data_IF_106445982699
#
_entry.id   IF_106445982699
#
_cell.length_a   1.000
_cell.length_b   1.000
_cell.length_c   1.000
_cell.angle_alpha   90.00
_cell.angle_beta   90.00
_cell.angle_gamma   90.00
#
_symmetry.space_group_name_H-M   'P 1'
#
loop_
_entity.id
_entity.type
_entity.pdbx_description
1 polymer ?
#
# COMPACT_ATOMS: atom_id res chain seq x y z
N UNK A 1 -27.69 39.73 71.17
CA UNK A 1 -27.27 39.74 69.53
C UNK A 1 -26.09 38.47 69.43
N UNK A 2 -26.70 37.27 69.53
CA UNK A 2 -25.51 36.49 69.15
C UNK A 2 -25.19 35.77 67.62
N UNK A 3 -23.87 35.97 66.83
CA UNK A 3 -23.45 35.92 65.61
C UNK A 3 -23.14 34.35 66.17
N UNK A 4 -23.78 33.17 65.23
CA UNK A 4 -22.93 31.99 65.01
C UNK A 4 -22.15 32.07 64.04
N UNK A 5 -20.89 31.79 64.13
CA UNK A 5 -19.93 31.30 63.43
C UNK A 5 -19.70 30.33 62.69
N UNK A 6 -20.17 29.86 61.59
CA UNK A 6 -20.46 28.38 61.13
C UNK A 6 -19.09 28.24 60.24
N UNK A 7 -17.96 27.18 60.97
CA UNK A 7 -17.15 26.70 60.60
C UNK A 7 -17.32 26.16 59.23
N UNK A 8 -16.75 26.29 57.96
CA UNK A 8 -16.48 25.67 56.79
C UNK A 8 -15.49 24.79 56.95
N UNK A 9 -15.66 23.26 57.11
CA UNK A 9 -14.72 22.52 56.74
C UNK A 9 -14.03 22.80 55.66
N UNK A 10 -13.18 22.60 55.00
CA UNK A 10 -12.42 22.26 53.60
C UNK A 10 -12.08 21.16 53.66
N UNK A 11 -12.60 20.31 52.61
CA UNK A 11 -11.97 19.28 52.56
C UNK A 11 -10.83 18.97 51.71
N UNK A 12 -10.29 18.43 52.24
CA UNK A 12 -8.99 18.17 51.44
C UNK A 12 -8.90 16.69 50.11
N UNK A 13 -8.64 17.57 49.39
CA UNK A 13 -8.49 16.77 48.13
C UNK A 13 -7.42 15.60 47.85
N UNK A 14 -7.13 14.58 48.14
CA UNK A 14 -6.16 13.70 47.85
C UNK A 14 -4.92 14.11 46.46
N UNK A 15 -3.92 14.74 46.67
CA UNK A 15 -2.95 15.03 45.82
C UNK A 15 -2.40 13.67 44.81
N UNK A 16 -2.02 14.04 43.73
CA UNK A 16 -1.81 12.64 43.08
C UNK A 16 -0.06 12.18 43.45
N UNK A 17 0.31 11.53 43.67
CA UNK A 17 1.71 10.78 44.46
C UNK A 17 1.92 11.08 42.62
N UNK A 18 4.14 11.01 43.30
CA UNK A 18 4.96 10.93 42.38
C UNK A 18 4.38 9.19 41.72
N UNK A 19 4.94 8.07 42.96
CA UNK A 19 4.40 6.56 43.01
C UNK A 19 2.82 6.25 41.63
N UNK A 20 2.17 7.03 41.60
CA UNK A 20 0.93 6.72 40.70
C UNK A 20 0.88 7.38 39.23
N UNK A 21 1.75 8.17 39.19
CA UNK A 21 2.87 8.96 37.63
C UNK A 21 3.29 7.88 36.92
N UNK A 22 4.28 7.51 37.97
CA UNK A 22 5.25 6.26 37.71
C UNK A 22 4.89 4.92 37.08
N UNK A 23 3.59 4.00 37.75
CA UNK A 23 3.39 3.25 37.34
C UNK A 23 2.54 3.48 36.29
N UNK A 24 1.58 4.71 36.07
CA UNK A 24 0.80 5.24 34.78
C UNK A 24 1.84 5.19 33.46
N UNK A 25 3.24 5.36 33.61
CA UNK A 25 4.19 5.65 32.42
C UNK A 25 4.63 3.94 32.12
N UNK A 26 4.80 3.44 33.35
CA UNK A 26 5.13 2.02 33.02
C UNK A 26 4.07 1.41 32.18
N UNK A 27 2.86 1.43 32.54
CA UNK A 27 1.98 0.80 31.84
C UNK A 27 1.64 1.17 30.28
N UNK A 28 1.53 2.48 30.44
CA UNK A 28 2.05 3.23 28.83
C UNK A 28 2.90 2.76 28.36
N UNK A 29 4.17 2.40 28.99
CA UNK A 29 5.20 1.99 28.03
C UNK A 29 4.95 0.57 27.67
N UNK A 30 4.71 -0.16 28.70
CA UNK A 30 4.30 -1.79 27.73
C UNK A 30 3.42 -1.91 27.12
N UNK A 31 1.91 -1.05 27.19
CA UNK A 31 1.42 -0.99 25.88
C UNK A 31 1.61 -0.34 24.95
N UNK A 32 2.48 0.48 24.90
CA UNK A 32 3.29 0.85 23.47
C UNK A 32 4.01 0.29 22.63
N UNK A 33 4.66 -0.51 23.46
CA UNK A 33 5.42 -1.87 23.03
C UNK A 33 4.96 -2.81 22.25
N UNK A 34 3.36 -3.17 22.50
CA UNK A 34 2.61 -4.32 22.29
C UNK A 34 2.20 -3.84 20.72
N UNK A 35 1.79 -2.56 20.89
CA UNK A 35 0.82 -2.07 19.80
C UNK A 35 1.48 -1.84 18.32
N UNK A 36 2.40 -0.82 18.69
CA UNK A 36 2.99 -1.15 17.57
C UNK A 36 3.42 -1.81 16.46
N UNK A 37 3.79 -2.76 17.15
CA UNK A 37 4.75 -3.33 15.89
C UNK A 37 3.81 -4.60 14.96
N UNK A 38 2.77 -5.07 15.52
CA UNK A 38 1.29 -5.26 14.74
C UNK A 38 0.63 -4.41 13.84
N UNK A 39 0.53 -3.58 14.10
CA UNK A 39 -0.07 -2.64 13.03
C UNK A 39 0.54 -2.10 11.37
N UNK A 40 2.06 -2.37 11.88
CA UNK A 40 3.00 -2.01 10.46
C UNK A 40 2.67 -3.20 10.01
N UNK A 41 3.20 -4.55 10.45
CA UNK A 41 3.07 -5.79 10.11
C UNK A 41 1.20 -6.07 9.29
N UNK A 42 -0.19 -5.33 9.59
CA UNK A 42 -0.76 -5.74 8.59
C UNK A 42 -1.07 -4.78 7.51
N UNK A 43 -0.46 -3.32 7.65
CA UNK A 43 -0.72 -2.58 6.61
C UNK A 43 0.32 -3.00 5.25
N UNK A 44 1.16 -3.67 5.57
CA UNK A 44 1.87 -4.07 4.31
C UNK A 44 1.46 -5.19 4.06
N UNK A 45 1.16 -6.17 4.55
CA UNK A 45 0.61 -7.42 3.96
C UNK A 45 -0.60 -6.90 3.34
N UNK A 46 -1.33 -5.76 3.40
CA UNK A 46 -2.49 -5.36 1.82
C UNK A 46 -1.92 -4.90 1.14
N UNK A 47 -0.72 -3.78 1.19
CA UNK A 47 -0.28 -3.17 -0.07
C UNK A 47 0.25 -4.63 -0.71
N UNK A 48 1.07 -5.45 -0.41
CA UNK A 48 1.56 -6.54 -1.58
C UNK A 48 0.26 -7.40 -2.15
N UNK A 49 -0.63 -7.35 -1.21
CA UNK A 49 -1.78 -7.98 -1.78
C UNK A 49 -2.65 -7.82 -2.87
N UNK A 50 -2.65 -5.88 -2.81
CA UNK A 50 -3.05 -4.82 -3.59
C UNK A 50 -2.29 -5.11 -4.89
N UNK A 51 -1.17 -5.05 -4.80
CA UNK A 51 -0.10 -5.12 -5.86
C UNK A 51 -0.49 -6.38 -6.51
N UNK A 52 -0.12 -7.54 -6.09
CA UNK A 52 -0.66 -8.58 -6.88
C UNK A 52 -1.91 -8.38 -7.86
N UNK A 53 -2.80 -8.79 -6.81
CA UNK A 53 -4.53 -8.07 -7.68
C UNK A 53 -4.35 -7.01 -8.56
N UNK A 54 -3.49 -5.99 -8.94
CA UNK A 54 -3.25 -5.09 -9.83
C UNK A 54 -2.70 -5.78 -10.86
N UNK A 55 -1.76 -6.15 -10.52
CA UNK A 55 -0.47 -6.87 -11.82
C UNK A 55 -1.53 -8.15 -12.29
N UNK A 56 -2.62 -8.47 -11.82
CA UNK A 56 -3.35 -9.39 -12.27
C UNK A 56 -4.95 -9.42 -12.89
N UNK A 57 -5.13 -8.02 -12.71
CA UNK A 57 -5.48 -7.12 -13.60
C UNK A 57 -5.02 -6.32 -14.55
N UNK A 58 -3.99 -6.61 -14.13
CA UNK A 58 -3.51 -5.41 -16.04
C UNK A 58 -2.99 -6.42 -16.88
N UNK A 59 -2.72 -7.85 -16.31
CA UNK A 59 -2.51 -9.05 -17.43
C UNK A 59 -3.55 -9.34 -18.01
N UNK A 60 -4.74 -9.56 -17.15
CA UNK A 60 -5.91 -9.57 -17.97
C UNK A 60 -6.21 -8.46 -19.04
N UNK A 61 -5.70 -7.37 -18.96
CA UNK A 61 -5.85 -6.53 -20.29
C UNK A 61 -4.86 -6.38 -21.13
N UNK A 62 -3.47 -6.90 -20.76
CA UNK A 62 -2.61 -6.74 -21.49
C UNK A 62 -3.06 -8.38 -22.68
N UNK A 63 -3.77 -9.11 -22.21
CA UNK A 63 -4.23 -10.89 -22.70
C UNK A 63 -5.12 -10.43 -23.58
N UNK A 64 -5.83 -9.32 -23.66
CA UNK A 64 -7.34 -9.27 -24.48
C UNK A 64 -6.44 -8.25 -25.56
N UNK A 65 -5.62 -7.35 -24.63
CA UNK A 65 -5.15 -6.01 -25.97
C UNK A 65 -4.03 -7.71 -27.39
N UNK A 66 -3.91 -8.37 -26.68
CA UNK A 66 -3.06 -9.67 -27.51
C UNK A 66 -4.20 -10.06 -28.63
N UNK A 67 -5.28 -10.60 -27.95
CA UNK A 67 -6.39 -11.28 -28.83
C UNK A 67 -6.70 -10.63 -29.98
N UNK A 68 -7.07 -9.06 -29.56
CA UNK A 68 -7.17 -8.34 -30.54
C UNK A 68 -6.44 -7.90 -31.72
N UNK A 69 -5.37 -7.56 -31.21
CA UNK A 69 -4.33 -6.40 -31.81
C UNK A 69 -2.92 -7.86 -32.53
N UNK A 70 -3.37 -9.12 -31.96
CA UNK A 70 -2.33 -10.68 -32.09
C UNK A 70 -1.29 -10.49 -31.50
N UNK A 71 -0.73 -9.08 -30.77
CA UNK A 71 0.53 -8.65 -29.96
C UNK A 71 0.35 -8.39 -28.94
N UNK A 72 1.33 -8.05 -27.95
CA UNK A 72 1.64 -7.50 -26.39
C UNK A 72 1.99 -6.02 -26.96
N UNK A 73 1.72 -4.76 -26.44
CA UNK A 73 2.16 -3.43 -26.51
C UNK A 73 3.58 -3.49 -26.78
N UNK A 74 4.33 -2.74 -27.33
CA UNK A 74 5.84 -2.49 -27.36
C UNK A 74 6.70 -2.11 -25.55
N UNK A 75 7.73 -2.33 -25.18
CA UNK A 75 8.12 -1.38 -23.98
C UNK A 75 7.80 0.14 -24.24
N UNK A 76 7.73 0.66 -25.36
CA UNK A 76 8.07 1.98 -25.79
C UNK A 76 6.51 2.62 -25.52
N UNK A 77 5.59 1.70 -26.53
CA UNK A 77 3.81 1.67 -25.79
C UNK A 77 3.52 2.12 -24.65
N UNK A 78 4.27 0.87 -23.83
CA UNK A 78 3.88 0.47 -22.70
C UNK A 78 2.81 0.35 -22.28
N UNK A 79 2.27 0.25 -20.98
CA UNK A 79 0.80 0.33 -20.41
C UNK A 79 0.03 1.11 -20.78
N UNK A 80 0.50 2.14 -21.19
CA UNK A 80 -0.33 3.25 -21.65
C UNK A 80 -1.45 3.07 -22.95
N UNK A 81 -0.55 1.89 -23.80
CA UNK A 81 -1.56 1.38 -24.84
C UNK A 81 -2.77 0.41 -24.20
N UNK A 82 -3.06 0.37 -23.20
CA UNK A 82 -3.98 -0.34 -22.77
C UNK A 82 -5.62 0.79 -22.01
N UNK A 83 -4.96 2.37 -22.43
CA UNK A 83 -5.74 3.07 -21.80
C UNK A 83 -6.23 3.93 -23.31
N UNK A 84 -4.86 3.89 -24.11
CA UNK A 84 -5.16 5.10 -25.77
C UNK A 84 -4.48 4.26 -26.78
N UNK A 85 -4.87 4.52 -27.84
CA UNK A 85 -5.16 3.68 -28.89
C UNK A 85 -3.39 4.40 -29.57
N UNK A 86 -2.28 3.16 -29.40
CA UNK A 86 -1.23 3.57 -30.54
C UNK A 86 -1.20 4.33 -31.22
N UNK A 87 -0.55 5.00 -31.98
CA UNK A 87 -0.70 5.68 -33.58
C UNK A 87 -0.27 4.54 -34.62
N UNK A 88 0.13 3.28 -34.03
CA UNK A 88 0.55 2.29 -35.12
C UNK A 88 0.06 1.18 -34.87
N UNK A 89 -1.00 0.86 -34.18
CA UNK A 89 -2.03 -0.30 -34.11
C UNK A 89 -3.77 -0.30 -34.44
N UNK A 90 -3.77 0.11 -36.01
CA UNK A 90 -5.22 0.13 -36.39
C UNK A 90 -6.27 -1.20 -36.07
N UNK A 91 -5.71 -2.21 -35.34
CA UNK A 91 -6.97 -3.11 -34.69
C UNK A 91 -6.97 -2.84 -33.12
N UNK A 92 -6.90 -1.71 -32.76
CA UNK A 92 -6.76 -1.40 -31.30
C UNK A 92 -7.95 -1.00 -31.38
N UNK A 93 -9.06 -1.85 -30.25
CA UNK A 93 -10.11 -1.98 -30.16
C UNK A 93 -10.71 -1.28 -28.20
N UNK A 94 -9.88 -0.79 -27.64
CA UNK A 94 -10.03 -0.57 -26.55
C UNK A 94 -11.15 0.86 -26.35
N UNK A 95 -10.93 1.23 -24.98
CA UNK A 95 -9.47 1.17 -24.04
C UNK A 95 -10.46 -0.33 -23.07
N UNK A 96 -8.89 -0.87 -22.93
CA UNK A 96 -8.65 -2.02 -21.54
C UNK A 96 -9.04 -2.15 -20.51
N UNK A 97 -8.44 -0.65 -19.99
CA UNK A 97 -8.76 -0.04 -18.46
C UNK A 97 -9.33 1.21 -18.56
N UNK A 98 -10.61 0.83 -17.57
CA UNK A 98 -11.79 1.76 -16.95
C UNK A 98 -10.70 2.67 -16.62
N UNK A 99 -10.04 3.31 -16.07
CA UNK A 99 -9.77 3.99 -14.62
C UNK A 99 -8.35 4.76 -15.16
N UNK A 100 -7.77 4.29 -16.18
CA UNK A 100 -6.02 4.50 -16.62
C UNK A 100 -5.07 3.54 -15.83
N UNK A 101 -4.20 3.51 -16.31
CA UNK A 101 -3.11 2.76 -15.71
C UNK A 101 -2.74 2.81 -14.02
N UNK A 102 -3.24 1.89 -13.14
CA UNK A 102 -3.09 2.27 -11.49
C UNK A 102 -1.33 2.13 -11.67
N UNK A 103 -0.71 3.36 -10.42
CA UNK A 103 0.03 3.18 -9.68
C UNK A 103 0.15 1.64 -8.42
N UNK A 104 1.40 1.32 -8.65
CA UNK A 104 1.42 0.38 -6.95
C UNK A 104 1.07 1.30 -5.83
N UNK A 105 1.03 0.44 -4.78
CA UNK A 105 0.64 0.51 -3.25
C UNK A 105 0.73 1.53 -2.95
N UNK A 106 2.34 1.48 -3.29
CA UNK A 106 3.43 2.41 -2.83
C UNK A 106 3.61 3.67 -3.98
N UNK A 107 2.98 4.20 -4.71
CA UNK A 107 3.12 5.33 -5.53
C UNK A 107 3.57 5.35 -6.57
N UNK A 108 4.81 3.97 -6.82
CA UNK A 108 5.46 4.11 -8.43
C UNK A 108 4.36 3.67 -9.62
N UNK A 109 5.20 3.88 -10.92
CA UNK A 109 4.00 3.02 -11.72
C UNK A 109 5.17 1.88 -12.00
N UNK A 110 4.17 0.97 -12.28
CA UNK A 110 4.68 -0.81 -12.79
C UNK A 110 5.50 -0.59 -13.89
N UNK A 111 6.75 -1.57 -13.70
CA UNK A 111 7.40 -1.89 -14.90
C UNK A 111 7.14 -2.64 -15.45
N UNK A 112 7.15 -2.74 -17.18
CA UNK A 112 6.45 -3.32 -18.17
C UNK A 112 7.51 -3.19 -19.34
N UNK A 113 8.14 -4.73 -19.94
CA UNK A 113 9.10 -5.05 -20.56
C UNK A 113 8.33 -6.05 -21.72
N UNK A 114 8.33 -5.74 -22.88
CA UNK A 114 7.67 -6.66 -24.25
C UNK A 114 8.83 -6.18 -25.32
N UNK A 115 9.50 -7.64 -25.90
CA UNK A 115 9.74 -9.22 -25.33
C UNK A 115 10.28 -8.52 -23.78
N UNK A 116 9.57 -10.23 -23.07
CA UNK A 116 9.93 -10.12 -21.01
C UNK A 116 11.18 -11.38 -21.50
N UNK A 117 12.15 -10.99 -20.47
CA UNK A 117 13.15 -11.94 -19.50
C UNK A 117 12.77 -13.41 -19.43
N UNK A 118 11.48 -13.46 -18.55
CA UNK A 118 10.24 -14.70 -18.03
C UNK A 118 8.83 -14.92 -18.95
N UNK A 119 8.98 -14.02 -20.24
CA UNK A 119 8.05 -15.06 -20.84
C UNK A 119 7.65 -13.76 -22.40
N UNK A 120 6.37 -13.86 -22.86
CA UNK A 120 6.39 -12.91 -23.80
C UNK A 120 6.22 -11.26 -23.24
N UNK A 121 6.13 -11.11 -22.06
CA UNK A 121 6.15 -9.87 -21.43
C UNK A 121 6.60 -10.22 -19.50
N UNK A 122 7.18 -9.01 -18.82
CA UNK A 122 7.59 -8.80 -17.58
C UNK A 122 6.66 -8.00 -17.65
N UNK A 123 5.91 -8.15 -16.18
CA UNK A 123 5.43 -7.00 -15.78
C UNK A 123 5.48 -7.20 -13.74
N UNK A 124 5.97 -5.94 -13.15
CA UNK A 124 6.50 -6.20 -12.13
C UNK A 124 6.28 -5.05 -11.09
N UNK A 125 6.52 -4.87 -9.72
CA UNK A 125 6.73 -3.42 -9.24
C UNK A 125 8.10 -4.55 -7.99
N UNK A 126 8.72 -2.88 -7.52
CA UNK A 126 10.36 -3.26 -7.08
C UNK A 126 9.30 -3.27 -5.44
N UNK A 127 8.31 -3.77 -4.58
CA UNK A 127 8.02 -3.72 -3.69
C UNK A 127 8.24 -2.14 -3.25
N UNK A 128 7.85 -2.44 -1.60
CA UNK A 128 8.13 -1.04 -0.81
C UNK A 128 9.24 0.06 -0.70
N UNK A 129 10.18 -0.90 -0.95
CA UNK A 129 11.63 0.28 -0.59
C UNK A 129 12.33 0.56 -2.06
N UNK A 130 11.42 -0.11 -3.39
CA UNK A 130 11.83 0.50 -4.60
C UNK A 130 12.81 -0.54 -5.11
N UNK A 131 13.68 -0.97 -4.46
CA UNK A 131 14.88 -1.75 -5.27
C UNK A 131 14.55 -2.95 -5.64
N UNK A 132 15.41 -3.11 -6.34
CA UNK A 132 15.59 -4.87 -6.95
C UNK A 132 15.99 -6.14 -6.11
N UNK A 133 15.09 -7.12 -5.96
CA UNK A 133 15.09 -8.11 -5.10
C UNK A 133 14.44 -7.69 -3.42
N UNK A 134 15.09 -8.15 -2.64
CA UNK A 134 14.72 -8.07 -1.46
C UNK A 134 13.49 -8.81 -0.43
N UNK A 135 13.16 -8.87 0.93
CA UNK A 135 12.19 -9.91 0.92
C UNK A 135 11.38 -9.33 1.49
N UNK A 136 9.72 -10.41 2.14
CA UNK A 136 8.88 -9.92 2.90
C UNK A 136 8.16 -8.09 1.57
N UNK A 137 8.05 -7.39 2.18
CA UNK A 137 7.28 -6.79 2.04
C UNK A 137 8.01 -5.48 0.64
N UNK A 138 9.65 -5.37 0.73
CA UNK A 138 10.59 -5.53 0.01
C UNK A 138 10.50 -6.40 -1.35
N UNK A 139 9.88 -7.18 -1.29
CA UNK A 139 10.18 -8.13 -2.31
C UNK A 139 9.62 -7.58 -3.19
N UNK A 140 9.88 -7.67 -4.66
CA UNK A 140 9.35 -7.72 -5.71
C UNK A 140 8.55 -8.34 -6.18
N UNK A 141 6.90 -7.54 -6.96
CA UNK A 141 6.48 -8.35 -7.33
C UNK A 141 6.11 -8.94 -8.84
N UNK A 142 6.04 -9.93 -9.66
CA UNK A 142 6.26 -10.21 -10.65
C UNK A 142 4.92 -10.62 -11.39
N UNK A 143 4.75 -10.48 -13.05
CA UNK A 143 3.37 -11.39 -13.19
C UNK A 143 3.54 -12.89 -13.39
N UNK A 144 4.77 -13.66 -13.48
CA UNK A 144 5.49 -14.79 -13.63
C UNK A 144 5.48 -15.65 -13.01
N UNK A 145 5.44 -15.21 -11.23
CA UNK A 145 5.90 -15.79 -9.77
C UNK A 145 4.22 -16.24 -8.97
#
# INVERSE_FOLDING_TARGET
>A
MKRMQTLAQARCSPGFTLLELLVVLVVLGLLAGIVGPKYFNQLGRSETKVARAQIEGLSKALDIYRVETGRYPSTEQGLNALVAAPSDEPRWSGPYLQKGVPQDPWGRAYVYRSPGENGDYDLLTLGKDGQPGGEGENAEITSWQ
#
